data_IF_165497013831
#
_entry.id   IF_165497013831
#
_cell.length_a   1.000
_cell.length_b   1.000
_cell.length_c   1.000
_cell.angle_alpha   90.00
_cell.angle_beta   90.00
_cell.angle_gamma   90.00
#
_symmetry.space_group_name_H-M   'P 1'
#
loop_
_entity.id
_entity.type
_entity.pdbx_description
1 polymer ?
#
# COMPACT_ATOMS: atom_id res chain seq x y z
N UNK A 1 -25.37 14.09 -9.44
CA UNK A 1 -24.74 12.90 -10.14
C UNK A 1 -23.80 12.55 -8.71
N UNK A 2 -24.68 10.78 -8.18
CA UNK A 2 -23.83 10.84 -6.96
C UNK A 2 -23.21 9.66 -7.38
N UNK A 3 -21.46 9.96 -7.36
CA UNK A 3 -20.79 8.87 -7.66
C UNK A 3 -20.31 7.87 -6.68
N UNK A 4 -20.82 6.91 -6.48
CA UNK A 4 -20.02 6.10 -5.47
C UNK A 4 -19.16 5.34 -5.75
N UNK A 5 -17.68 5.49 -5.56
CA UNK A 5 -16.31 5.29 -5.82
C UNK A 5 -16.11 3.69 -4.76
N UNK A 6 -16.56 2.69 -5.39
CA UNK A 6 -15.95 1.31 -4.68
C UNK A 6 -14.36 0.66 -4.96
N UNK A 7 -13.64 1.10 -5.93
CA UNK A 7 -12.76 0.75 -6.15
C UNK A 7 -11.87 1.80 -6.94
N UNK A 8 -10.33 1.16 -7.05
CA UNK A 8 -9.31 2.11 -7.54
C UNK A 8 -9.62 2.15 -9.26
N UNK A 9 -10.14 1.02 -9.64
CA UNK A 9 -10.95 1.64 -10.85
C UNK A 9 -11.84 2.36 -11.07
N UNK A 10 -13.22 2.67 -10.52
CA UNK A 10 -13.72 3.78 -10.57
C UNK A 10 -12.98 5.29 -9.99
N UNK A 11 -12.31 5.49 -9.11
CA UNK A 11 -11.72 6.31 -8.63
C UNK A 11 -10.77 7.01 -10.21
N UNK A 12 -9.86 5.76 -10.82
CA UNK A 12 -9.24 6.38 -11.67
C UNK A 12 -9.78 6.60 -13.11
N UNK A 13 -10.90 6.28 -13.08
CA UNK A 13 -12.27 6.55 -14.51
C UNK A 13 -12.71 7.98 -13.91
N UNK A 14 -12.99 7.96 -12.88
CA UNK A 14 -13.45 9.87 -12.75
C UNK A 14 -12.53 10.96 -12.25
N UNK A 15 -11.55 10.32 -12.45
CA UNK A 15 -10.25 11.10 -12.44
C UNK A 15 -10.02 11.51 -13.90
N UNK A 16 -9.62 10.43 -14.79
CA UNK A 16 -9.36 10.78 -16.31
C UNK A 16 -10.46 11.43 -16.92
N UNK A 17 -11.85 11.55 -16.34
CA UNK A 17 -13.09 12.44 -16.52
C UNK A 17 -13.14 13.89 -16.22
N UNK A 18 -12.44 14.01 -15.03
CA UNK A 18 -11.95 15.35 -14.77
C UNK A 18 -10.97 16.13 -15.37
N UNK A 19 -10.37 15.63 -15.52
CA UNK A 19 -8.69 15.76 -16.30
C UNK A 19 -8.15 14.62 -17.52
N UNK A 20 -9.10 14.92 -18.64
CA UNK A 20 -9.01 13.74 -19.56
C UNK A 20 -7.54 14.01 -20.11
N UNK A 21 -6.50 14.93 -20.21
CA UNK A 21 -5.55 14.69 -20.68
C UNK A 21 -4.32 14.51 -19.86
N UNK A 22 -4.13 13.91 -18.89
CA UNK A 22 -3.69 13.56 -17.53
C UNK A 22 -3.36 12.16 -17.60
N UNK A 23 -2.03 11.59 -17.43
CA UNK A 23 -1.81 10.11 -17.53
C UNK A 23 -1.67 9.95 -16.41
N UNK A 24 -2.49 8.63 -16.17
CA UNK A 24 -2.47 7.95 -14.75
C UNK A 24 -2.17 6.32 -14.81
N UNK A 25 -1.15 6.21 -14.05
CA UNK A 25 -0.08 4.97 -13.83
C UNK A 25 -0.97 4.54 -12.57
N UNK A 26 -1.74 3.15 -12.33
CA UNK A 26 -1.79 2.32 -11.49
C UNK A 26 -0.51 1.57 -10.87
N UNK A 27 -0.06 1.72 -10.33
CA UNK A 27 1.16 0.94 -9.38
C UNK A 27 0.63 -0.75 -9.03
N UNK A 28 1.27 -1.87 -9.81
CA UNK A 28 1.84 -2.46 -9.50
C UNK A 28 3.17 -3.06 -8.66
N UNK A 29 2.74 -4.24 -7.66
CA UNK A 29 4.04 -4.79 -7.05
C UNK A 29 4.76 -5.84 -7.65
N UNK A 30 4.34 -6.47 -8.99
CA UNK A 30 4.40 -7.84 -9.42
C UNK A 30 4.71 -7.45 -11.46
N UNK A 31 5.55 -7.99 -11.98
CA UNK A 31 5.12 -8.00 -13.26
C UNK A 31 3.41 -8.99 -13.59
N UNK A 32 2.90 -9.24 -12.75
CA UNK A 32 1.63 -10.43 -13.20
C UNK A 32 0.71 -9.61 -13.30
N UNK A 33 -0.03 -9.22 -14.56
CA UNK A 33 -1.37 -9.29 -14.50
C UNK A 33 -2.45 -9.57 -13.66
N UNK A 34 -2.38 -11.36 -13.06
CA UNK A 34 -3.20 -11.98 -12.71
C UNK A 34 -3.68 -11.04 -11.23
N UNK A 35 -4.82 -10.29 -11.60
CA UNK A 35 -5.62 -9.29 -10.11
C UNK A 35 -5.46 -10.43 -8.49
N UNK A 36 -5.35 -11.80 -8.76
CA UNK A 36 -5.70 -12.79 -7.19
C UNK A 36 -4.33 -12.53 -6.77
N UNK A 37 -3.18 -12.23 -8.10
CA UNK A 37 -1.58 -12.59 -7.68
C UNK A 37 -1.05 -11.28 -6.72
N UNK A 38 -1.68 -10.19 -7.54
CA UNK A 38 -1.75 -8.70 -7.15
C UNK A 38 -2.29 -8.20 -5.66
N UNK A 39 -3.29 -8.71 -5.41
CA UNK A 39 -4.49 -9.00 -4.59
C UNK A 39 -3.90 -9.88 -3.20
N UNK A 40 -3.08 -10.89 -3.35
CA UNK A 40 -2.52 -11.63 -2.30
C UNK A 40 -1.05 -10.88 -2.19
N UNK A 41 -0.75 -9.89 -3.04
CA UNK A 41 1.03 -9.44 -2.62
C UNK A 41 0.80 -8.01 -1.58
N UNK A 42 -0.89 -7.60 -1.87
CA UNK A 42 -1.43 -6.60 -0.88
C UNK A 42 -1.14 -7.37 0.48
N UNK A 43 -1.56 -8.44 1.06
CA UNK A 43 -1.20 -9.15 2.28
C UNK A 43 0.00 -9.81 2.78
N UNK A 44 0.59 -10.73 1.48
CA UNK A 44 1.65 -11.61 1.98
C UNK A 44 3.04 -10.47 1.15
N UNK A 45 4.39 -11.02 1.45
CA UNK A 45 5.58 -10.71 1.13
C UNK A 45 6.12 -9.43 1.87
N UNK A 46 7.34 -8.89 1.59
CA UNK A 46 8.14 -8.01 2.18
C UNK A 46 8.36 -6.10 1.31
N UNK A 47 7.24 -5.56 2.16
CA UNK A 47 7.08 -4.52 1.66
C UNK A 47 8.78 -3.71 1.38
N UNK A 48 9.58 -3.83 1.81
CA UNK A 48 11.14 -3.42 1.51
C UNK A 48 11.16 -3.80 -0.27
N UNK A 49 10.87 -5.28 0.11
CA UNK A 49 10.82 -5.76 -1.97
C UNK A 49 10.01 -5.27 -2.44
N UNK A 50 8.55 -4.85 -2.31
CA UNK A 50 8.09 -4.23 -2.84
C UNK A 50 8.18 -2.76 -3.10
N UNK A 51 9.00 -2.18 -2.00
CA UNK A 51 9.20 -0.50 -2.61
C UNK A 51 10.49 -0.37 -3.68
N UNK A 52 11.55 -1.85 -3.21
CA UNK A 52 12.99 -2.07 -3.98
C UNK A 52 12.19 -2.21 -5.48
N UNK A 53 11.51 -2.81 -5.66
CA UNK A 53 10.76 -3.12 -6.71
C UNK A 53 10.23 -1.69 -7.77
N UNK A 54 9.32 -1.16 -6.94
CA UNK A 54 8.39 -0.05 -7.50
C UNK A 54 10.00 0.60 -7.76
N UNK A 55 10.71 1.52 -7.31
CA UNK A 55 11.69 2.33 -7.55
C UNK A 55 12.04 2.00 -8.72
N UNK A 56 12.47 0.24 -9.30
CA UNK A 56 13.32 -0.01 -10.27
C UNK A 56 11.82 -0.22 -11.58
N UNK A 57 11.06 -0.13 -11.49
CA UNK A 57 9.56 -0.63 -11.79
C UNK A 57 8.99 1.07 -12.90
N UNK A 58 9.19 2.49 -11.84
CA UNK A 58 9.01 3.94 -12.35
C UNK A 58 10.12 4.20 -13.49
N UNK A 59 11.57 3.20 -13.60
CA UNK A 59 12.51 3.85 -13.97
C UNK A 59 12.76 3.00 -15.76
N UNK A 60 11.61 2.34 -15.65
CA UNK A 60 11.56 0.76 -16.98
C UNK A 60 11.15 1.84 -18.14
N UNK A 61 11.25 1.68 -19.27
CA UNK A 61 11.12 2.78 -20.64
C UNK A 61 10.04 2.39 -20.72
N UNK A 62 8.92 2.01 -20.71
CA UNK A 62 7.38 2.03 -20.91
C UNK A 62 7.21 3.02 -20.13
N UNK A 63 7.43 3.11 -18.57
CA UNK A 63 6.90 4.33 -18.08
C UNK A 63 7.71 5.56 -17.46
N UNK A 64 8.71 5.15 -17.85
CA UNK A 64 9.69 6.42 -17.26
C UNK A 64 9.72 8.00 -18.20
N UNK A 65 9.09 7.70 -19.34
CA UNK A 65 8.83 8.81 -20.43
C UNK A 65 8.19 9.76 -20.23
N UNK A 66 6.84 9.35 -18.98
CA UNK A 66 5.85 9.78 -19.03
C UNK A 66 6.10 10.55 -17.19
N UNK A 67 7.19 9.81 -16.29
CA UNK A 67 7.38 10.36 -14.79
C UNK A 67 7.98 11.27 -14.89
N UNK A 68 9.68 11.02 -15.52
CA UNK A 68 10.82 11.57 -15.90
C UNK A 68 10.71 13.29 -15.15
N UNK A 69 9.83 13.81 -15.97
CA UNK A 69 9.74 15.38 -15.34
C UNK A 69 9.03 15.62 -14.00
N UNK A 70 8.87 14.25 -12.91
CA UNK A 70 8.02 14.18 -12.11
C UNK A 70 6.40 14.44 -12.85
N UNK A 71 6.09 13.46 -11.18
CA UNK A 71 4.65 13.35 -11.15
C UNK A 71 4.03 13.52 -9.77
N UNK A 72 2.44 13.31 -9.66
CA UNK A 72 2.00 13.27 -8.33
C UNK A 72 1.46 11.82 -8.03
N UNK A 73 1.52 11.68 -6.68
CA UNK A 73 1.40 10.01 -5.92
C UNK A 73 0.21 10.33 -5.10
N UNK A 74 -0.62 9.19 -5.27
CA UNK A 74 -1.58 9.25 -4.41
C UNK A 74 -1.72 7.41 -4.14
N UNK A 75 -1.68 7.54 -2.51
CA UNK A 75 -1.58 6.47 -1.89
C UNK A 75 -2.81 6.28 -1.14
N UNK A 76 -3.49 4.94 -1.09
CA UNK A 76 -4.84 5.05 -0.62
C UNK A 76 -4.61 3.44 0.80
N UNK A 77 -5.43 3.95 1.82
CA UNK A 77 -4.72 3.33 3.33
C UNK A 77 -3.49 3.02 3.17
N UNK A 78 -2.82 1.53 3.19
CA UNK A 78 -1.51 1.47 3.02
C UNK A 78 -0.42 1.67 2.20
N UNK A 79 -1.23 1.85 1.13
CA UNK A 79 -0.20 2.68 -0.36
C UNK A 79 0.20 3.98 0.52
N UNK A 80 -0.47 4.54 1.03
CA UNK A 80 -0.08 6.17 1.35
C UNK A 80 1.71 5.98 2.47
N UNK A 81 1.75 4.93 3.46
CA UNK A 81 3.21 4.86 4.04
C UNK A 81 3.78 4.04 3.23
N UNK A 82 3.76 3.36 1.91
CA UNK A 82 4.16 2.69 0.97
C UNK A 82 5.07 3.85 -0.12
N UNK A 83 3.99 4.54 -0.74
CA UNK A 83 4.88 5.43 -1.29
C UNK A 83 5.27 6.65 -0.64
N UNK A 84 5.31 6.97 0.78
CA UNK A 84 6.15 8.04 1.39
C UNK A 84 7.31 7.25 1.54
N UNK A 85 7.76 5.42 1.78
CA UNK A 85 8.61 5.16 1.89
C UNK A 85 9.79 5.23 0.16
N UNK A 86 8.45 4.97 -0.73
CA UNK A 86 9.27 5.27 -2.19
C UNK A 86 10.28 6.69 -1.93
N UNK A 87 9.26 8.16 -1.83
CA UNK A 87 9.86 9.56 -1.74
C UNK A 87 11.22 9.37 -0.67
N UNK A 88 11.20 8.66 -0.02
CA UNK A 88 12.21 8.72 1.16
C UNK A 88 13.70 8.14 0.99
N UNK A 89 13.29 6.82 -0.05
CA UNK A 89 14.16 6.31 -0.24
C UNK A 89 14.85 6.08 -1.54
N UNK A 90 13.96 6.38 -2.69
CA UNK A 90 14.47 6.74 -4.12
C UNK A 90 13.99 8.07 -4.62
N UNK A 91 12.70 8.39 -4.45
CA UNK A 91 12.51 9.52 -5.45
C UNK A 91 12.75 9.66 -6.77
N UNK A 92 13.39 8.76 -7.42
CA UNK A 92 13.58 8.95 -8.76
C UNK A 92 13.15 8.18 -10.04
N UNK A 93 11.91 7.96 -10.38
CA UNK A 93 11.42 9.54 -10.95
C UNK A 93 11.08 10.31 -9.49
N UNK A 94 10.79 11.85 -9.78
CA UNK A 94 10.73 12.60 -8.37
C UNK A 94 9.59 12.66 -8.20
N UNK A 95 8.48 12.56 -7.28
CA UNK A 95 7.17 12.66 -6.91
C UNK A 95 7.28 14.53 -6.07
N UNK A 96 6.37 15.34 -6.67
CA UNK A 96 5.89 16.59 -6.55
C UNK A 96 4.62 16.80 -5.53
N UNK A 97 3.55 16.30 -5.50
CA UNK A 97 2.90 15.22 -4.52
C UNK A 97 2.80 14.35 -3.99
N UNK A 98 2.49 14.33 -2.53
CA UNK A 98 2.35 13.10 -2.41
C UNK A 98 1.03 12.78 -1.52
N UNK A 99 -0.37 12.32 -1.70
CA UNK A 99 -1.47 12.81 -1.39
C UNK A 99 -1.75 11.13 -0.57
N UNK A 100 -1.96 11.20 0.58
CA UNK A 100 -2.38 10.32 1.52
C UNK A 100 -3.65 10.04 1.91
N UNK A 101 -4.52 9.01 1.54
CA UNK A 101 -5.67 9.02 1.86
C UNK A 101 -6.21 7.75 2.92
N UNK A 102 -5.58 8.12 4.23
CA UNK A 102 -6.06 7.07 5.38
C UNK A 102 -5.07 6.00 5.30
N UNK A 103 -3.74 7.25 5.35
CA UNK A 103 -3.01 6.44 5.35
C UNK A 103 -2.31 6.41 6.68
N UNK A 104 -1.91 5.05 7.30
CA UNK A 104 -1.32 5.17 8.53
C UNK A 104 0.12 4.80 9.11
N UNK A 105 0.99 6.48 8.44
CA UNK A 105 1.82 6.56 8.61
C UNK A 105 2.96 6.28 10.11
N UNK A 106 1.87 6.46 11.19
CA UNK A 106 2.65 5.72 12.51
C UNK A 106 2.45 3.94 12.69
N UNK A 107 1.74 3.28 12.08
CA UNK A 107 1.43 2.28 11.98
C UNK A 107 0.41 2.06 12.72
N UNK A 108 -0.15 0.70 12.89
CA UNK A 108 -1.43 0.15 13.50
C UNK A 108 -1.03 -0.73 14.55
N UNK A 109 -2.08 -0.49 16.22
CA UNK A 109 -1.64 -1.57 16.98
C UNK A 109 -3.03 -2.62 17.04
N UNK A 110 -3.53 -2.89 16.25
CA UNK A 110 -5.14 -3.58 15.57
C UNK A 110 -5.31 -3.66 13.95
N UNK A 111 -5.58 -5.06 13.69
CA UNK A 111 -6.42 -5.36 12.33
C UNK A 111 -7.10 -4.15 12.09
N UNK A 112 -7.14 -3.54 11.20
CA UNK A 112 -7.87 -2.64 10.79
C UNK A 112 -9.35 -2.79 10.22
N UNK A 113 -10.57 -2.81 10.29
CA UNK A 113 -11.96 -3.42 10.52
C UNK A 113 -12.20 -4.67 11.08
N UNK A 114 -10.78 -5.22 11.75
CA UNK A 114 -11.39 -6.28 12.60
C UNK A 114 -11.75 -6.41 13.71
N UNK A 115 -12.12 -5.54 14.60
CA UNK A 115 -12.18 -4.66 15.72
C UNK A 115 -13.69 -5.29 16.65
N UNK A 116 -14.73 -5.66 15.65
CA UNK A 116 -15.89 -6.16 16.05
C UNK A 116 -16.33 -7.62 14.83
N UNK A 117 -15.24 -7.43 14.52
CA UNK A 117 -15.45 -9.19 13.39
C UNK A 117 -14.83 -9.76 13.78
N UNK A 118 -15.62 -10.87 14.41
CA UNK A 118 -15.14 -12.52 14.52
C UNK A 118 -15.34 -13.48 13.27
N UNK A 119 -15.17 -12.63 12.31
CA UNK A 119 -14.56 -13.60 10.79
C UNK A 119 -13.64 -14.48 11.44
N UNK A 120 -13.44 -15.75 10.57
CA UNK A 120 -12.43 -17.01 10.44
C UNK A 120 -10.91 -15.95 9.79
N UNK A 121 -11.03 -15.06 8.89
CA UNK A 121 -9.90 -14.06 8.80
C UNK A 121 -9.81 -13.39 9.80
N UNK A 122 -10.65 -12.31 10.23
CA UNK A 122 -10.39 -11.48 11.42
C UNK A 122 -9.71 -11.94 12.68
N UNK A 123 -10.11 -13.24 13.33
CA UNK A 123 -9.71 -14.11 14.34
C UNK A 123 -8.33 -14.50 13.81
N UNK A 124 -8.28 -14.85 12.64
CA UNK A 124 -6.26 -15.41 11.79
C UNK A 124 -5.86 -14.33 12.28
N UNK A 125 -6.25 -13.38 11.66
CA UNK A 125 -5.19 -11.37 11.49
C UNK A 125 -4.72 -11.64 13.00
N UNK A 126 -5.84 -11.69 13.86
CA UNK A 126 -5.76 -11.58 15.41
C UNK A 126 -4.85 -12.24 15.92
N UNK A 127 -4.81 -13.54 15.64
CA UNK A 127 -4.17 -14.48 15.97
C UNK A 127 -2.46 -14.47 15.70
N UNK A 128 -2.18 -14.34 14.48
CA UNK A 128 -0.98 -14.03 13.81
C UNK A 128 -0.40 -12.95 14.62
N UNK A 129 -0.87 -11.38 14.64
CA UNK A 129 -0.30 -10.33 14.72
C UNK A 129 -0.58 -10.49 16.57
N UNK A 130 -1.22 -11.55 17.40
CA UNK A 130 -0.80 -11.18 19.20
C UNK A 130 0.33 -12.44 19.59
N UNK A 131 0.55 -13.10 18.88
CA UNK A 131 1.55 -14.24 19.42
C UNK A 131 3.15 -13.66 19.20
N UNK A 132 3.27 -13.60 17.81
CA UNK A 132 4.37 -13.55 16.76
C UNK A 132 4.67 -12.60 16.24
N UNK A 133 3.97 -11.54 15.86
CA UNK A 133 4.10 -10.23 15.19
C UNK A 133 5.54 -9.79 14.62
N UNK A 134 6.51 -9.99 15.78
CA UNK A 134 7.90 -9.73 15.47
C UNK A 134 8.88 -10.48 15.29
N UNK A 135 8.22 -11.63 14.66
CA UNK A 135 9.44 -12.88 14.39
C UNK A 135 9.93 -12.82 13.05
N UNK A 136 10.92 -12.86 12.66
CA UNK A 136 11.49 -12.40 11.61
C UNK A 136 10.77 -13.58 10.43
N UNK A 137 9.76 -14.56 10.51
CA UNK A 137 9.30 -15.02 9.23
C UNK A 137 8.49 -14.59 9.33
N UNK A 138 7.36 -13.67 10.16
CA UNK A 138 5.96 -12.83 9.90
C UNK A 138 6.52 -11.62 9.72
N UNK A 139 7.60 -11.20 9.94
CA UNK A 139 8.18 -9.39 9.33
C UNK A 139 8.37 -9.70 8.01
N UNK A 140 8.74 -10.33 7.21
CA UNK A 140 9.35 -10.93 6.09
C UNK A 140 8.41 -11.52 4.88
N UNK A 141 7.16 -11.75 5.59
CA UNK A 141 6.26 -12.56 4.87
C UNK A 141 4.72 -12.22 4.65
N UNK A 142 4.62 -11.13 5.69
CA UNK A 142 3.23 -10.87 6.26
C UNK A 142 3.19 -8.84 6.09
N UNK A 143 2.66 -7.81 5.13
CA UNK A 143 3.04 -6.80 4.97
C UNK A 143 1.87 -6.45 6.51
N UNK A 144 0.73 -6.30 6.73
CA UNK A 144 0.51 -6.06 7.90
C UNK A 144 1.37 -5.66 8.95
N UNK A 145 2.30 -6.74 9.15
CA UNK A 145 3.06 -7.03 10.27
C UNK A 145 4.54 -5.93 10.82
N UNK A 146 4.41 -5.39 9.03
CA UNK A 146 5.98 -4.84 9.23
C UNK A 146 5.06 -3.31 9.42
N UNK A 147 4.08 -3.01 9.68
CA UNK A 147 3.94 -1.78 10.31
C UNK A 147 2.74 -2.12 11.31
N UNK A 148 3.13 -2.35 11.87
CA UNK A 148 2.25 -3.50 13.48
C UNK A 148 3.03 -2.75 14.33
N UNK A 149 2.04 -1.50 15.06
CA UNK A 149 3.11 -0.95 15.98
C UNK A 149 2.51 -1.74 17.43
N UNK A 150 2.72 -1.79 18.41
CA UNK A 150 2.56 -2.25 19.67
C UNK A 150 1.95 -0.83 20.90
N UNK A 151 1.18 -0.70 20.48
CA UNK A 151 0.77 0.45 22.18
C UNK A 151 1.32 -0.55 23.58
N UNK A 152 2.33 0.31 24.10
CA UNK A 152 3.03 -0.10 25.10
C UNK A 152 2.02 0.26 26.34
N UNK A 153 0.72 0.89 26.64
CA UNK A 153 -0.48 1.06 27.02
C UNK A 153 -1.48 -0.05 27.36
N UNK A 154 -1.39 -1.04 26.18
CA UNK A 154 -2.39 -2.34 26.43
C UNK A 154 -1.52 -3.53 26.52
N UNK A 155 0.23 -3.45 27.26
CA UNK A 155 0.31 -4.40 28.11
C UNK A 155 -0.02 -4.62 29.82
N UNK A 156 -1.25 -4.71 29.71
CA UNK A 156 -0.94 -5.77 31.06
C UNK A 156 -0.86 -6.95 31.30
N UNK A 157 0.11 -7.39 32.22
CA UNK A 157 0.42 -8.41 32.20
C UNK A 157 -0.64 -8.79 33.29
#
# INVERSE_FOLDING_TARGET
>A
MTIIVNSIGGFMENLKELLPDIFVYSLMVSDSENELIERKNSYFGNVNEHVDYVCNRLREDDVYPYLKDGFNAIGFSQGGQFLRAYVERCNDPPVYNLITYGGQHNGVSSVPGCINDDSEFCARMKLLLSSNVYSSFIQNNVVQAQYFKVNRTTIQI
#
